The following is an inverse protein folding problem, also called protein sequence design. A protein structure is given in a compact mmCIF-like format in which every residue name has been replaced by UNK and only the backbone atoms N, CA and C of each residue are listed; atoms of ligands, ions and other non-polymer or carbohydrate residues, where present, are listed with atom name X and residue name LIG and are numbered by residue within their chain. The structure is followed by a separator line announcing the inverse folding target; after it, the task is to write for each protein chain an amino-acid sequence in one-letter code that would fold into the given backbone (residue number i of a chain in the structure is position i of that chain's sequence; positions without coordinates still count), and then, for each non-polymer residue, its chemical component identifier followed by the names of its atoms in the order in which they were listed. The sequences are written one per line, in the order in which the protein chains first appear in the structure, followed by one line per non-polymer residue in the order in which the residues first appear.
data_IF_269785397030
#
_entry.id   IF_269785397030
#
_cell.length_a   1.000
_cell.length_b   1.000
_cell.length_c   1.000
_cell.angle_alpha   90.00
_cell.angle_beta   90.00
_cell.angle_gamma   90.00
#
_symmetry.space_group_name_H-M   'P 1'
#
loop_
_entity.id
_entity.type
_entity.pdbx_description
1 polymer ?
#
# COMPACT_ATOMS: atom_id res chain seq x y z
N UNK A 1 29.56 -2.79 42.39
CA UNK A 1 29.00 -3.07 40.41
C UNK A 1 28.56 -4.57 40.86
N UNK A 2 27.33 -5.20 41.11
CA UNK A 2 26.96 -6.07 40.78
C UNK A 2 25.09 -6.68 41.01
N UNK A 3 24.40 -5.41 40.66
CA UNK A 3 22.98 -5.54 41.39
C UNK A 3 22.41 -4.94 40.19
N UNK A 4 22.85 -4.55 38.82
CA UNK A 4 22.06 -4.40 37.61
C UNK A 4 21.68 -4.92 36.38
N UNK A 5 22.09 -6.14 36.51
CA UNK A 5 22.20 -7.48 35.75
C UNK A 5 21.09 -8.45 35.78
N UNK A 6 20.37 -8.56 36.75
CA UNK A 6 19.49 -9.54 37.00
C UNK A 6 17.78 -8.99 36.65
N UNK A 7 17.68 -7.82 36.24
CA UNK A 7 16.01 -7.69 36.48
C UNK A 7 15.59 -7.12 34.62
N UNK A 8 16.72 -7.43 34.06
CA UNK A 8 16.49 -7.95 32.28
C UNK A 8 15.71 -9.29 31.69
N UNK A 9 15.84 -10.44 32.81
CA UNK A 9 15.83 -11.46 32.35
C UNK A 9 14.00 -12.00 32.35
N UNK A 10 13.42 -10.81 33.42
CA UNK A 10 12.32 -11.85 33.53
C UNK A 10 11.15 -11.01 32.82
N UNK A 11 11.12 -10.16 31.93
CA UNK A 11 9.81 -9.98 31.19
C UNK A 11 9.74 -10.74 29.54
N UNK A 12 10.81 -11.63 29.42
CA UNK A 12 10.42 -12.20 28.41
C UNK A 12 9.87 -13.24 28.60
N UNK A 13 9.01 -13.83 29.71
CA UNK A 13 8.43 -15.35 29.74
C UNK A 13 6.83 -15.29 30.01
N UNK A 14 6.02 -13.94 30.12
CA UNK A 14 4.64 -13.74 30.36
C UNK A 14 3.90 -13.65 29.22
N UNK A 15 4.21 -13.57 27.95
CA UNK A 15 3.51 -13.34 26.61
C UNK A 15 2.72 -14.77 26.95
N UNK A 16 1.70 -15.11 26.65
CA UNK A 16 1.13 -16.72 26.26
C UNK A 16 1.81 -16.36 24.54
N UNK A 17 2.19 -17.74 24.36
CA UNK A 17 2.78 -17.86 22.81
C UNK A 17 1.64 -18.37 21.82
N UNK A 18 0.91 -17.00 21.25
CA UNK A 18 -0.14 -17.04 20.99
C UNK A 18 -0.28 -18.14 19.37
N UNK A 19 -0.64 -19.26 19.95
CA UNK A 19 -0.65 -20.40 19.08
C UNK A 19 -0.22 -19.95 17.87
N UNK A 20 0.39 -20.35 17.28
CA UNK A 20 0.82 -19.28 15.10
C UNK A 20 -0.53 -19.96 14.84
N UNK A 21 -1.24 -19.38 14.05
CA UNK A 21 -1.99 -19.49 12.95
C UNK A 21 -2.35 -20.83 12.16
N UNK A 22 -2.94 -21.61 12.04
CA UNK A 22 -2.43 -22.94 11.54
C UNK A 22 -1.88 -22.81 10.02
N UNK A 23 -1.04 -23.02 9.53
CA UNK A 23 -0.20 -22.65 8.35
C UNK A 23 -0.77 -23.16 7.11
N UNK A 24 -1.84 -22.29 6.61
CA UNK A 24 -2.75 -22.57 5.78
C UNK A 24 -1.93 -23.06 4.38
N UNK A 25 -2.37 -24.18 3.89
CA UNK A 25 -1.60 -24.82 2.68
C UNK A 25 -0.94 -23.54 1.60
N UNK A 26 0.27 -23.27 1.39
CA UNK A 26 0.20 -22.68 0.41
C UNK A 26 0.01 -22.42 -0.72
N UNK A 27 -0.52 -24.00 -1.14
CA UNK A 27 -1.14 -24.17 -2.50
C UNK A 27 -2.45 -23.14 -2.55
N UNK A 28 -3.33 -23.28 -1.47
CA UNK A 28 -4.81 -22.37 -1.34
C UNK A 28 -4.50 -20.75 -1.24
N UNK A 29 -2.69 -20.51 -0.46
CA UNK A 29 -2.44 -18.90 -0.43
C UNK A 29 -2.08 -18.35 -1.91
N UNK A 30 -1.78 -19.11 -2.65
CA UNK A 30 -1.37 -19.00 -3.90
C UNK A 30 -2.83 -18.73 -4.93
N UNK A 31 -3.76 -19.32 -4.85
CA UNK A 31 -5.20 -19.38 -5.44
C UNK A 31 -5.64 -17.94 -4.73
N UNK A 32 -5.85 -17.78 -3.64
CA UNK A 32 -6.16 -16.57 -2.92
C UNK A 32 -5.81 -15.44 -3.63
N UNK A 33 -4.49 -15.26 -3.62
CA UNK A 33 -3.29 -14.35 -4.10
C UNK A 33 -3.99 -14.26 -5.65
N UNK A 34 -3.95 -14.72 -6.34
CA UNK A 34 -4.13 -15.41 -7.70
C UNK A 34 -5.55 -14.26 -8.00
N UNK A 35 -6.74 -14.86 -7.22
CA UNK A 35 -7.93 -14.17 -7.27
C UNK A 35 -7.73 -12.63 -6.94
N UNK A 36 -7.20 -12.27 -5.64
CA UNK A 36 -6.99 -11.27 -5.44
C UNK A 36 -6.08 -10.20 -6.47
N UNK A 37 -5.23 -10.11 -7.39
CA UNK A 37 -4.80 -9.77 -8.75
C UNK A 37 -5.42 -9.94 -9.82
N UNK A 38 -6.15 -10.57 -9.93
CA UNK A 38 -6.87 -10.74 -11.34
C UNK A 38 -8.23 -9.16 -11.10
N UNK A 39 -8.50 -9.22 -9.43
CA UNK A 39 -9.54 -8.41 -9.02
C UNK A 39 -8.82 -7.26 -9.43
N UNK A 40 -7.68 -6.44 -8.85
CA UNK A 40 -6.68 -5.65 -8.65
C UNK A 40 -6.72 -5.25 -10.19
N UNK A 41 -6.29 -5.94 -10.99
CA UNK A 41 -6.33 -5.62 -12.75
C UNK A 41 -7.74 -5.32 -13.33
N UNK A 42 -8.39 -5.98 -13.08
CA UNK A 42 -9.99 -5.42 -13.33
C UNK A 42 -10.26 -4.00 -13.00
N UNK A 43 -10.05 -3.53 -11.83
CA UNK A 43 -10.72 -2.63 -11.18
C UNK A 43 -9.80 -1.34 -11.41
N UNK A 44 -8.46 -1.43 -11.83
CA UNK A 44 -7.76 -0.44 -11.77
C UNK A 44 -8.44 0.66 -12.88
N UNK A 45 -8.38 1.87 -12.77
CA UNK A 45 -8.86 2.84 -13.00
C UNK A 45 -7.92 3.41 -14.63
N UNK A 46 -8.54 3.97 -15.12
CA UNK A 46 -7.56 4.69 -16.63
C UNK A 46 -6.62 5.66 -16.07
N UNK A 47 -6.50 5.91 -14.87
CA UNK A 47 -5.16 7.18 -14.62
C UNK A 47 -4.46 6.34 -13.82
N UNK A 48 -4.69 5.31 -13.65
CA UNK A 48 -3.33 4.30 -13.08
C UNK A 48 -3.99 3.89 -11.42
N UNK A 49 -4.97 4.94 -10.61
CA UNK A 49 -5.35 4.23 -9.58
C UNK A 49 -6.42 3.37 -8.78
N UNK A 50 -6.25 3.15 -7.77
CA UNK A 50 -7.22 2.65 -7.30
C UNK A 50 -8.14 3.07 -6.12
N UNK A 51 -9.36 3.45 -6.20
CA UNK A 51 -9.85 4.21 -4.80
C UNK A 51 -10.34 3.34 -4.16
N UNK A 52 -10.41 4.27 -2.87
CA UNK A 52 -10.92 3.54 -1.47
C UNK A 52 -12.09 3.56 -1.70
N UNK A 53 -13.11 3.62 -2.25
CA UNK A 53 -14.59 4.13 -2.37
C UNK A 53 -14.78 4.00 -4.29
N UNK A 54 -15.36 3.06 -4.39
CA UNK A 54 -16.25 2.92 -5.43
C UNK A 54 -17.47 4.21 -6.06
N UNK A 55 -17.70 4.66 -4.60
CA UNK A 55 -18.73 5.83 -4.87
C UNK A 55 -17.96 6.94 -5.23
N UNK A 56 -16.67 7.00 -5.17
CA UNK A 56 -16.15 8.04 -5.50
C UNK A 56 -16.01 8.30 -6.98
N UNK A 57 -16.05 7.76 -7.24
CA UNK A 57 -16.36 7.74 -9.32
C UNK A 57 -17.30 8.79 -9.86
N UNK A 58 -17.90 9.24 -9.27
CA UNK A 58 -19.45 9.92 -9.33
C UNK A 58 -19.42 11.46 -8.57
N UNK A 59 -18.16 12.59 -8.49
CA UNK A 59 -18.05 13.57 -7.82
C UNK A 59 -19.62 14.03 -7.52
N UNK A 60 -20.65 13.77 -7.97
CA UNK A 60 -21.93 14.13 -7.65
C UNK A 60 -23.02 13.68 -6.23
N UNK A 61 -21.94 12.74 -5.53
CA UNK A 61 -22.69 11.55 -5.03
C UNK A 61 -22.21 12.39 -3.61
N UNK A 62 -23.39 13.49 -2.87
CA UNK A 62 -23.23 14.37 -2.01
C UNK A 62 -23.41 14.03 -0.60
N UNK A 63 -23.60 12.83 -0.56
CA UNK A 63 -24.52 11.88 1.17
C UNK A 63 -23.36 11.28 1.80
N UNK A 64 -22.20 11.28 1.86
CA UNK A 64 -21.17 11.11 2.84
C UNK A 64 -20.42 12.25 3.32
N UNK A 65 -21.53 13.59 4.24
CA UNK A 65 -20.42 14.36 4.61
C UNK A 65 -19.96 14.26 5.83
N UNK A 66 -18.71 13.65 6.16
CA UNK A 66 -18.03 13.95 7.17
C UNK A 66 -17.29 15.13 5.90
N UNK A 67 -17.05 16.41 7.22
CA UNK A 67 -16.55 17.99 6.82
C UNK A 67 -15.18 18.07 6.67
N UNK A 68 -14.63 17.20 6.01
CA UNK A 68 -13.29 16.71 6.72
C UNK A 68 -12.61 17.00 4.30
N UNK A 69 -13.30 17.95 3.82
CA UNK A 69 -12.75 18.39 2.36
C UNK A 69 -11.36 17.81 3.04
N UNK A 70 -11.10 16.71 1.81
CA UNK A 70 -9.91 16.39 1.41
C UNK A 70 -9.47 14.77 2.08
N UNK A 71 -10.20 14.13 2.88
CA UNK A 71 -9.49 12.88 3.48
C UNK A 71 -9.20 11.95 2.40
N UNK A 72 -10.64 12.28 1.55
CA UNK A 72 -10.39 10.96 0.42
C UNK A 72 -9.39 10.81 -0.66
N UNK A 73 -8.53 12.22 -0.94
CA UNK A 73 -8.00 11.97 -2.20
C UNK A 73 -6.71 11.49 -1.29
N UNK A 74 -6.74 11.58 0.44
CA UNK A 74 -5.48 10.63 0.50
C UNK A 74 -5.59 9.32 0.84
N UNK A 75 -6.91 9.01 0.72
CA UNK A 75 -6.99 7.40 0.73
C UNK A 75 -6.58 6.88 -0.40
N UNK A 76 -6.66 7.71 -2.18
CA UNK A 76 -6.77 6.96 -3.11
C UNK A 76 -5.27 7.19 -3.18
N UNK A 77 -4.36 7.81 -2.68
CA UNK A 77 -2.66 7.83 -2.76
C UNK A 77 -2.41 6.25 -1.87
N UNK A 78 -2.69 5.95 -0.58
CA UNK A 78 -2.52 5.06 0.13
C UNK A 78 -3.09 3.60 -0.56
N UNK A 79 -4.31 3.68 -0.90
CA UNK A 79 -4.95 2.37 -1.69
C UNK A 79 -4.35 2.01 -2.87
N UNK A 80 -3.71 3.02 -3.59
CA UNK A 80 -2.76 2.85 -4.73
C UNK A 80 -1.70 2.11 -4.51
N UNK A 81 -1.34 2.75 -3.71
CA UNK A 81 0.27 2.57 -3.03
C UNK A 81 0.49 1.17 -2.60
N UNK A 82 -0.07 0.85 -1.83
CA UNK A 82 -0.43 -0.96 -1.23
C UNK A 82 -0.93 -1.89 -2.32
N UNK A 83 -1.63 -1.52 -3.08
CA UNK A 83 -1.80 -1.93 -4.91
C UNK A 83 -0.80 -2.24 -5.52
N UNK A 84 -0.25 -1.27 -5.61
CA UNK A 84 1.32 -1.28 -6.15
C UNK A 84 2.13 -2.04 -5.61
N UNK A 85 2.19 -2.25 -4.80
CA UNK A 85 3.71 -3.09 -3.69
C UNK A 85 2.50 -4.39 -4.07
N UNK A 86 1.59 -4.94 -3.64
CA UNK A 86 0.98 -6.07 -3.97
C UNK A 86 1.80 -6.61 -5.70
N UNK A 87 1.27 -5.75 -6.39
CA UNK A 87 2.02 -5.78 -8.23
C UNK A 87 3.17 -6.51 -8.07
N UNK A 88 3.86 -5.56 -7.38
CA UNK A 88 5.31 -5.39 -7.38
C UNK A 88 5.52 -6.83 -6.56
N UNK A 89 5.19 -7.61 -5.35
CA UNK A 89 5.58 -8.38 -5.17
C UNK A 89 4.97 -9.95 -6.05
N UNK A 90 4.07 -9.69 -7.02
CA UNK A 90 3.61 -10.75 -7.63
C UNK A 90 4.01 -10.20 -9.28
N UNK A 91 4.59 -9.74 -9.71
CA UNK A 91 5.18 -9.14 -10.65
C UNK A 91 5.82 -10.67 -11.75
N UNK A 92 6.38 -11.20 -11.22
CA UNK A 92 7.01 -12.18 -11.82
C UNK A 92 5.84 -13.75 -12.27
N UNK A 93 5.17 -14.00 -11.31
CA UNK A 93 4.06 -14.77 -11.54
C UNK A 93 2.64 -14.48 -12.38
N UNK A 94 2.37 -12.67 -12.22
CA UNK A 94 1.66 -12.03 -13.00
C UNK A 94 1.85 -11.68 -14.31
N UNK A 95 3.41 -11.75 -14.56
CA UNK A 95 3.92 -11.54 -15.99
C UNK A 95 3.27 -9.85 -16.67
N UNK A 96 3.07 -9.92 -17.70
CA UNK A 96 3.03 -8.01 -18.72
C UNK A 96 1.78 -7.98 -18.36
N UNK A 97 1.07 -8.51 -17.99
CA UNK A 97 -0.88 -7.38 -17.25
C UNK A 97 -0.29 -6.61 -16.17
N UNK A 98 0.74 -7.56 -15.16
CA UNK A 98 0.97 -7.10 -13.64
C UNK A 98 1.76 -5.65 -13.71
N UNK A 99 3.04 -6.49 -14.63
CA UNK A 99 3.99 -5.64 -14.84
C UNK A 99 3.22 -3.60 -15.48
N UNK A 100 2.30 -4.11 -16.90
CA UNK A 100 1.77 -2.76 -16.72
C UNK A 100 0.72 -2.01 -15.93
N UNK A 101 0.04 -2.98 -15.42
CA UNK A 101 -0.36 -2.39 -14.07
C UNK A 101 -0.01 -1.35 -13.03
N UNK A 102 1.02 -1.58 -12.37
CA UNK A 102 2.30 -1.85 -11.99
C UNK A 102 2.81 0.01 -12.46
N UNK A 103 3.04 -0.43 -13.68
CA UNK A 103 3.61 1.12 -14.46
C UNK A 103 2.47 2.33 -14.06
N UNK A 104 1.09 1.78 -14.88
CA UNK A 104 0.36 3.19 -14.36
C UNK A 104 -0.23 3.81 -13.40
N UNK A 105 0.17 2.68 -11.80
CA UNK A 105 0.39 2.75 -10.68
C UNK A 105 1.34 4.03 -10.17
N UNK A 106 2.16 3.22 -10.96
CA UNK A 106 3.38 4.10 -10.69
C UNK A 106 3.58 5.98 -10.79
N UNK A 107 3.08 5.85 -12.39
CA UNK A 107 2.79 7.00 -13.03
C UNK A 107 1.89 8.50 -13.11
N UNK A 108 0.59 7.33 -11.74
CA UNK A 108 -0.44 7.66 -10.77
C UNK A 108 0.36 8.77 -9.41
N UNK A 109 1.17 7.78 -8.84
CA UNK A 109 1.82 8.05 -7.80
C UNK A 109 2.87 9.39 -8.14
N UNK A 110 3.20 9.17 -8.88
CA UNK A 110 4.46 10.51 -9.17
C UNK A 110 3.61 11.57 -9.43
N UNK A 111 2.54 11.59 -10.32
CA UNK A 111 1.88 12.61 -10.67
C UNK A 111 1.11 13.07 -9.22
N UNK A 112 0.55 12.87 -8.63
CA UNK A 112 -0.01 12.99 -7.26
C UNK A 112 1.10 13.34 -6.18
N UNK A 113 2.09 12.49 -6.17
CA UNK A 113 3.40 13.43 -5.31
C UNK A 113 3.54 15.00 -5.62
N UNK A 114 4.19 14.95 -6.85
CA UNK A 114 4.82 16.23 -7.31
C UNK A 114 3.66 17.16 -7.28
N UNK A 115 2.45 16.98 -6.86
CA UNK A 115 1.41 17.49 -6.35
C UNK A 115 0.82 18.03 -4.67
N UNK A 116 1.18 16.70 -4.13
CA UNK A 116 0.86 16.74 -3.35
C UNK A 116 2.39 17.91 -2.42
N UNK A 117 3.42 17.62 -3.00
CA UNK A 117 4.86 18.44 -2.25
C UNK A 117 4.09 19.87 -2.55
N UNK A 118 3.74 20.33 -3.16
CA UNK A 118 2.71 21.89 -3.19
C UNK A 118 2.13 21.84 -2.03
N UNK A 119 1.02 20.64 -2.16
CA UNK A 119 0.12 20.83 -1.03
C UNK A 119 0.68 20.51 0.58
N UNK A 120 1.50 20.06 0.43
CA UNK A 120 2.07 19.64 1.87
C UNK A 120 2.80 20.74 2.55
N UNK A 121 3.42 21.78 1.75
CA UNK A 121 4.17 23.15 2.01
C UNK A 121 2.17 24.01 2.07
N UNK A 122 1.08 23.60 1.92
CA UNK A 122 0.27 24.57 2.03
C UNK A 122 -1.06 24.12 2.91
N UNK A 123 -1.21 23.23 3.39
CA UNK A 123 -2.00 22.48 4.14
C UNK A 123 -2.13 20.70 4.39
N UNK A 124 -2.87 20.49 5.43
CA UNK A 124 -3.14 19.79 6.18
C UNK A 124 -3.27 18.09 5.78
N UNK A 125 -2.62 17.55 4.60
CA UNK A 125 -2.46 16.24 4.43
C UNK A 125 -1.88 15.44 5.51
N UNK A 126 -2.39 14.37 5.37
CA UNK A 126 -2.05 13.44 6.78
C UNK A 126 -0.74 12.40 6.20
N UNK A 127 0.36 12.90 6.89
CA UNK A 127 1.65 12.43 6.78
C UNK A 127 1.91 11.05 6.20
N UNK A 128 1.04 10.23 7.14
CA UNK A 128 0.71 9.09 7.35
C UNK A 128 0.54 8.56 6.07
N UNK A 129 -0.61 8.77 5.44
CA UNK A 129 -1.15 8.36 3.62
C UNK A 129 0.56 8.24 2.82
N UNK A 130 0.83 9.39 2.62
CA UNK A 130 2.20 9.66 1.95
C UNK A 130 3.23 8.45 2.24
N UNK A 131 3.36 8.35 3.46
CA UNK A 131 4.14 6.97 3.76
C UNK A 131 4.17 6.11 3.41
N UNK A 132 2.96 5.54 3.20
CA UNK A 132 3.02 3.91 2.09
C UNK A 132 3.47 3.97 0.57
N UNK A 133 3.37 5.49 -0.16
CA UNK A 133 3.59 5.53 -1.02
C UNK A 133 5.69 5.56 -1.06
N UNK A 134 5.95 6.30 -0.15
CA UNK A 134 7.66 6.32 -0.17
C UNK A 134 7.93 5.30 0.31
N UNK A 135 7.21 4.49 1.10
CA UNK A 135 7.94 2.91 1.52
C UNK A 135 7.56 1.93 0.19
N UNK A 136 6.79 2.34 -0.76
CA UNK A 136 7.06 1.63 -1.84
C UNK A 136 8.13 2.00 -3.07
N UNK A 137 8.12 3.34 -2.78
CA UNK A 137 9.48 4.23 -3.65
C UNK A 137 11.00 3.61 -3.30
N UNK A 138 11.14 3.28 -1.91
CA UNK A 138 12.25 3.18 -1.52
C UNK A 138 12.12 1.41 -1.65
N UNK A 139 11.37 0.58 -1.61
CA UNK A 139 11.33 -0.92 -2.45
C UNK A 139 11.77 -1.17 -3.96
N UNK A 140 11.28 0.15 -4.19
CA UNK A 140 11.69 0.10 -5.56
C UNK A 140 12.94 0.46 -5.96
N UNK A 141 13.55 1.31 -5.36
CA UNK A 141 14.93 1.89 -5.29
C UNK A 141 16.11 0.77 -4.89
N UNK A 142 15.49 0.10 -3.95
CA UNK A 142 16.00 -1.37 -3.46
C UNK A 142 15.99 -2.25 -4.34
N UNK A 143 15.07 -2.47 -5.00
CA UNK A 143 14.95 -3.59 -6.33
C UNK A 143 16.28 -3.65 -7.23
N UNK A 144 16.67 -5.05 -7.49
CA UNK A 144 17.71 -5.47 -8.22
C UNK A 144 16.93 -5.06 -10.09
N UNK A 145 16.12 -4.95 -10.13
CA UNK A 145 15.62 -4.55 -11.68
C UNK A 145 15.86 -3.33 -11.88
N UNK A 146 16.52 -2.86 -12.80
CA UNK A 146 17.23 -1.77 -13.36
C UNK A 146 15.89 -0.87 -14.17
N UNK A 147 14.60 -1.41 -14.49
CA UNK A 147 13.85 -0.96 -14.99
C UNK A 147 12.75 0.02 -13.85
N UNK A 148 13.04 -0.86 -12.64
CA UNK A 148 11.87 -0.44 -11.64
C UNK A 148 12.83 0.90 -10.75
N UNK A 149 14.13 1.07 -10.62
CA UNK A 149 14.76 1.87 -10.13
C UNK A 149 14.66 3.66 -10.45
N UNK A 150 13.58 4.16 -9.60
CA UNK A 150 13.69 5.36 -10.27
C UNK A 150 13.65 6.24 -9.06
#
# INVERSE_FOLDING_TARGET
MRVFLTLLLLVTGLFPQEKAPPETPKAEKSKAVAKGVAYLLSTQQKDGSWLADPSYRDRKSPLLIAPAENIFADDTLACTSLCARALLAWREEGGKRAGAALHRALAFLEREMKKGKKRFLTRRTSPIWQAYALDLFLDLRASEDPALRK
#
